data_IF_476775787824
#
_entry.id   IF_476775787824
#
_cell.length_a   1.000
_cell.length_b   1.000
_cell.length_c   1.000
_cell.angle_alpha   90.00
_cell.angle_beta   90.00
_cell.angle_gamma   90.00
#
_symmetry.space_group_name_H-M   'P 1'
#
loop_
_entity.id
_entity.type
_entity.pdbx_description
1 polymer ?
#
# COMPACT_ATOMS: atom_id res chain seq x y z
N UNK A 1 -22.88 -3.32 -10.77
CA UNK A 1 -21.96 -2.86 -10.54
C UNK A 1 -21.39 -1.03 -10.29
N UNK A 2 -21.07 -0.90 -9.57
CA UNK A 2 -20.61 0.56 -9.43
C UNK A 2 -20.80 1.10 -10.75
N UNK A 3 -21.40 2.65 -10.37
CA UNK A 3 -21.10 3.32 -11.69
C UNK A 3 -19.90 3.88 -11.39
N UNK A 4 -18.91 4.28 -12.59
CA UNK A 4 -17.58 4.97 -12.18
C UNK A 4 -17.66 6.24 -13.59
N UNK A 5 -18.84 6.50 -14.04
CA UNK A 5 -18.70 7.03 -15.10
C UNK A 5 -18.40 9.18 -14.52
N UNK A 6 -18.11 9.61 -13.20
CA UNK A 6 -17.74 10.31 -12.60
C UNK A 6 -16.18 10.91 -12.51
N UNK A 7 -15.68 9.11 -12.72
CA UNK A 7 -14.25 9.53 -12.64
C UNK A 7 -13.67 8.86 -13.74
N UNK A 8 -13.64 8.75 -14.75
CA UNK A 8 -13.40 7.97 -16.16
C UNK A 8 -12.15 8.58 -16.64
N UNK A 9 -12.44 10.03 -16.71
CA UNK A 9 -11.70 11.31 -16.92
C UNK A 9 -10.20 11.08 -16.05
N UNK A 10 -10.66 10.59 -14.92
CA UNK A 10 -9.40 11.04 -14.10
C UNK A 10 -8.66 9.10 -13.99
N UNK A 11 -9.47 8.42 -14.44
CA UNK A 11 -8.92 7.42 -14.18
C UNK A 11 -10.18 6.18 -15.06
N UNK A 12 -9.67 5.88 -15.72
CA UNK A 12 -10.77 4.60 -16.46
C UNK A 12 -10.69 2.78 -15.44
N UNK A 13 -11.07 2.22 -14.64
CA UNK A 13 -10.71 0.97 -13.96
C UNK A 13 -10.52 0.46 -15.59
N UNK A 14 -11.35 0.15 -16.58
CA UNK A 14 -10.90 -0.67 -17.85
C UNK A 14 -9.44 -0.45 -17.71
N UNK A 15 -8.39 0.20 -17.39
CA UNK A 15 -7.02 0.27 -17.29
C UNK A 15 -6.09 -0.70 -15.94
N UNK A 16 -7.44 -1.02 -15.11
CA UNK A 16 -6.80 -1.80 -13.60
C UNK A 16 -5.92 -3.04 -14.45
N UNK A 17 -5.07 -3.15 -13.66
CA UNK A 17 -4.17 -4.33 -13.35
C UNK A 17 -4.49 -5.17 -12.37
N UNK A 18 -4.06 -5.86 -11.70
CA UNK A 18 -4.31 -6.89 -10.84
C UNK A 18 -2.98 -6.19 -9.89
N UNK A 19 -3.39 -6.64 -8.20
CA UNK A 19 -2.46 -5.53 -7.36
C UNK A 19 -2.44 -6.76 -6.23
N UNK A 20 -1.10 -6.64 -5.88
CA UNK A 20 -0.63 -7.38 -4.48
C UNK A 20 -0.02 -6.45 -3.44
N UNK A 21 -1.23 -6.53 -2.59
CA UNK A 21 -1.30 -5.43 -1.28
C UNK A 21 -0.21 -5.91 -0.45
N UNK A 22 0.28 -5.86 0.02
CA UNK A 22 1.56 -6.20 1.45
C UNK A 22 1.61 -5.63 2.32
N UNK A 23 0.50 -6.28 3.69
CA UNK A 23 0.46 -5.31 4.57
C UNK A 23 -1.24 -4.59 4.56
N UNK A 24 -2.10 -4.92 5.68
CA UNK A 24 -3.21 -4.83 5.69
C UNK A 24 -3.75 -3.78 7.34
N UNK A 25 -2.41 -3.31 7.62
CA UNK A 25 -2.18 -2.49 8.67
C UNK A 25 -3.01 -1.42 7.97
N UNK A 26 -2.87 0.06 8.94
CA UNK A 26 -3.40 1.37 9.45
C UNK A 26 -3.52 1.98 7.67
N UNK A 27 -2.40 1.98 7.12
CA UNK A 27 -2.10 2.41 5.62
C UNK A 27 -3.03 1.50 4.61
N UNK A 28 -2.36 -0.06 4.63
CA UNK A 28 -3.22 -0.95 4.09
C UNK A 28 -3.99 -1.53 3.69
N UNK A 29 -5.08 -0.96 4.89
CA UNK A 29 -6.63 -1.29 4.94
C UNK A 29 -7.11 -0.26 3.98
N UNK A 30 -6.73 0.84 3.98
CA UNK A 30 -7.11 1.77 3.32
C UNK A 30 -7.23 2.02 1.91
N UNK A 31 -5.58 1.19 1.43
CA UNK A 31 -5.13 1.30 0.54
C UNK A 31 -6.28 0.09 -0.52
N UNK A 32 -6.29 -0.83 0.03
CA UNK A 32 -7.56 -1.88 0.12
C UNK A 32 -8.66 -1.46 -0.77
N UNK A 33 -9.65 -0.18 0.34
CA UNK A 33 -10.93 0.04 0.20
C UNK A 33 -10.73 0.96 -1.30
N UNK A 34 -9.71 2.40 -1.16
CA UNK A 34 -9.68 3.27 -2.23
C UNK A 34 -9.61 2.54 -3.34
N UNK A 35 -8.37 1.40 -3.97
CA UNK A 35 -8.63 0.15 -5.16
C UNK A 35 -9.91 0.24 -5.54
N UNK A 36 -10.58 -0.67 -4.16
CA UNK A 36 -11.83 -1.16 -4.97
C UNK A 36 -13.20 -0.06 -5.18
N UNK A 37 -12.68 0.98 -4.39
CA UNK A 37 -13.99 2.72 -4.82
C UNK A 37 -13.38 3.34 -5.87
N UNK A 38 -12.09 2.85 -6.27
CA UNK A 38 -11.46 3.29 -7.49
C UNK A 38 -12.31 2.29 -8.80
N UNK A 39 -12.78 1.29 -8.72
CA UNK A 39 -13.05 -0.18 -9.43
C UNK A 39 -12.20 -0.71 -9.43
N UNK A 40 -10.48 -0.76 -9.06
CA UNK A 40 -9.82 -2.35 -8.73
C UNK A 40 -10.63 -3.70 -8.23
N UNK A 41 -10.83 -4.56 -9.00
CA UNK A 41 -11.67 -5.69 -8.62
C UNK A 41 -10.25 -7.11 -8.30
N UNK A 42 -9.18 -6.80 -8.90
CA UNK A 42 -8.26 -7.92 -8.84
C UNK A 42 -6.99 -7.62 -7.53
N UNK A 43 -7.37 -8.07 -6.37
CA UNK A 43 -6.20 -6.89 -5.09
C UNK A 43 -6.67 -8.32 -4.46
N UNK A 44 -5.31 -8.64 -4.10
CA UNK A 44 -5.07 -9.77 -3.58
C UNK A 44 -4.43 -9.40 -2.34
N UNK A 45 -4.53 -9.45 -0.82
CA UNK A 45 -3.89 -8.96 0.22
C UNK A 45 -3.29 -9.96 1.59
N UNK A 46 -2.22 -9.23 1.40
CA UNK A 46 -1.09 -10.82 2.23
C UNK A 46 -1.19 -9.86 3.79
N UNK A 47 -1.44 -10.65 4.57
CA UNK A 47 -1.22 -10.59 6.00
C UNK A 47 -1.32 -11.27 7.34
N UNK A 48 -0.58 -11.58 8.04
CA UNK A 48 -0.70 -13.05 8.85
C UNK A 48 -1.24 -12.59 10.42
N UNK A 49 -1.56 -11.02 10.93
CA UNK A 49 -1.59 -10.54 11.78
C UNK A 49 -3.12 -10.51 12.13
N UNK A 50 -3.57 -10.53 13.48
CA UNK A 50 -4.89 -10.26 14.06
C UNK A 50 -5.04 -8.98 14.33
N UNK A 51 -6.17 -8.51 14.40
CA UNK A 51 -6.70 -7.10 14.78
C UNK A 51 -6.17 -6.79 16.14
N UNK A 52 -5.29 -5.84 16.62
CA UNK A 52 -5.41 -5.77 17.73
C UNK A 52 -6.18 -4.37 18.38
N UNK A 53 -6.69 -4.00 19.60
CA UNK A 53 -7.13 -2.69 19.61
C UNK A 53 -6.80 -1.00 19.68
N UNK A 54 -5.09 -1.34 19.56
CA UNK A 54 -4.60 -0.08 19.36
C UNK A 54 -4.66 -0.07 17.52
N UNK A 55 -5.16 -1.16 16.76
CA UNK A 55 -5.06 -0.70 14.79
C UNK A 55 -6.49 0.00 14.96
N UNK A 56 -7.68 -0.29 15.91
CA UNK A 56 -8.94 0.09 15.43
C UNK A 56 -9.10 1.94 15.63
N UNK A 57 -8.17 2.60 16.28
CA UNK A 57 -8.43 4.13 15.59
C UNK A 57 -7.52 4.75 14.19
N UNK A 58 -6.94 3.86 13.51
CA UNK A 58 -5.70 4.21 12.77
C UNK A 58 -5.91 3.75 11.55
N UNK A 59 -7.15 2.60 11.36
CA UNK A 59 -7.22 1.65 10.67
C UNK A 59 -8.62 1.55 9.97
N UNK A 60 -9.16 1.03 9.47
CA UNK A 60 -10.67 0.52 8.72
C UNK A 60 -11.40 -0.40 10.15
N UNK A 61 -10.91 -0.72 10.73
CA UNK A 61 -10.91 -1.82 11.39
C UNK A 61 -11.91 -1.35 12.59
N UNK A 62 -12.93 -1.96 13.07
CA UNK A 62 -13.79 -2.20 14.00
C UNK A 62 -13.48 -2.76 15.21
N UNK A 63 -13.93 -2.15 16.72
CA UNK A 63 -13.99 -3.37 17.77
C UNK A 63 -14.10 -4.05 17.91
N UNK A 64 -15.32 -4.47 17.28
CA UNK A 64 -15.67 -6.14 16.99
C UNK A 64 -15.00 -6.87 15.88
N UNK A 65 -13.70 -6.51 15.37
CA UNK A 65 -12.52 -7.09 14.52
C UNK A 65 -11.79 -7.64 15.48
N UNK A 66 -11.46 -7.11 16.49
CA UNK A 66 -10.36 -7.35 17.72
C UNK A 66 -10.47 -8.90 17.90
N UNK A 67 -9.08 -9.52 17.57
CA UNK A 67 -8.89 -10.75 17.74
C UNK A 67 -9.22 -11.63 16.38
N UNK A 68 -9.85 -11.28 14.92
CA UNK A 68 -9.74 -11.45 14.06
C UNK A 68 -8.40 -11.32 13.01
N UNK A 69 -8.31 -12.04 11.79
CA UNK A 69 -7.33 -12.18 10.64
C UNK A 69 -7.51 -10.64 10.13
N UNK A 70 -6.36 -9.51 10.32
CA UNK A 70 -6.80 -8.30 9.72
C UNK A 70 -7.50 -8.54 7.81
N UNK A 71 -6.79 -9.99 7.90
CA UNK A 71 -7.49 -9.52 6.03
C UNK A 71 -8.59 -10.42 6.10
N UNK A 72 -9.40 -10.83 7.04
CA UNK A 72 -10.37 -11.54 6.87
C UNK A 72 -11.27 -10.30 7.17
N UNK A 73 -11.27 -9.23 8.08
CA UNK A 73 -11.95 -8.47 8.14
C UNK A 73 -12.05 -7.36 7.75
N UNK A 74 -10.76 -7.31 6.93
CA UNK A 74 -10.89 -6.12 5.60
C UNK A 74 -11.37 -6.46 4.63
N UNK A 75 -11.84 -7.95 4.12
CA UNK A 75 -12.71 -8.29 2.70
C UNK A 75 -13.74 -8.38 2.95
N UNK A 76 -14.54 -8.26 4.50
CA UNK A 76 -15.98 -8.25 4.61
C UNK A 76 -16.27 -6.60 4.50
N UNK A 77 -15.09 -5.78 5.43
CA UNK A 77 -15.10 -4.33 5.68
C UNK A 77 -15.18 -3.75 3.70
N UNK A 78 -14.52 -4.17 3.06
CA UNK A 78 -14.15 -4.14 1.44
C UNK A 78 -15.82 -4.40 0.70
N UNK A 79 -16.17 -5.47 1.10
CA UNK A 79 -16.97 -6.09 -0.04
C UNK A 79 -18.30 -5.03 0.54
N UNK A 80 -18.94 -5.14 1.82
CA UNK A 80 -19.70 -4.04 2.58
C UNK A 80 -19.82 -2.87 2.03
N UNK A 81 -18.95 -2.07 1.93
CA UNK A 81 -18.37 -0.83 1.35
C UNK A 81 -18.62 -0.58 0.03
N UNK A 82 -17.98 -1.79 -1.27
CA UNK A 82 -17.96 -1.31 -2.29
C UNK A 82 -18.60 -2.41 -3.47
N UNK A 83 -19.06 -3.53 -2.76
CA UNK A 83 -19.21 -4.58 -3.53
C UNK A 83 -18.38 -5.63 -3.97
N UNK A 84 -17.02 -4.87 -3.70
CA UNK A 84 -15.71 -6.09 -4.41
C UNK A 84 -15.52 -7.05 -3.50
N UNK A 85 -15.17 -7.99 -3.64
CA UNK A 85 -14.70 -9.37 -2.89
C UNK A 85 -12.87 -9.58 -3.43
N UNK A 86 -12.59 -8.62 -2.70
CA UNK A 86 -10.68 -8.98 -2.49
C UNK A 86 -10.87 -10.33 -2.03
N UNK A 87 -9.43 -10.75 -2.43
CA UNK A 87 -8.59 -12.22 -2.70
C UNK A 87 -7.74 -11.87 -1.18
N UNK A 88 -7.67 -12.80 -0.24
CA UNK A 88 -7.22 -13.04 1.27
C UNK A 88 -6.07 -14.01 1.06
N UNK A 89 -5.03 -13.52 1.94
CA UNK A 89 -4.06 -14.94 2.05
C UNK A 89 -3.79 -13.86 3.56
N UNK A 90 -4.03 -14.87 4.54
CA UNK A 90 -3.36 -15.02 6.13
C UNK A 90 -2.24 -15.61 6.52
N UNK A 91 -1.20 -14.90 5.87
CA UNK A 91 -0.10 -15.44 5.40
C UNK A 91 1.44 -14.26 5.03
N UNK A 92 2.06 -14.20 5.77
CA UNK A 92 3.14 -13.77 5.40
C UNK A 92 3.77 -13.86 3.98
N UNK A 93 3.70 -12.56 3.12
CA UNK A 93 4.10 -13.08 2.00
C UNK A 93 5.73 -13.51 1.48
N UNK A 94 5.60 -14.62 1.46
CA UNK A 94 6.76 -14.79 0.60
C UNK A 94 6.53 -16.03 -0.72
N UNK A 95 7.97 -15.55 -1.75
CA UNK A 95 8.08 -16.22 -2.68
C UNK A 95 7.07 -16.62 -3.43
N UNK A 96 6.03 -16.17 -3.39
CA UNK A 96 4.62 -16.24 -4.21
C UNK A 96 4.78 -15.56 -5.94
N UNK A 97 4.79 -16.00 -6.96
CA UNK A 97 5.25 -15.82 -8.09
C UNK A 97 4.25 -14.50 -8.60
N UNK A 98 4.67 -13.58 -8.62
CA UNK A 98 3.85 -12.59 -8.63
C UNK A 98 3.75 -12.31 -10.55
N UNK A 99 2.25 -12.76 -11.39
CA UNK A 99 2.60 -12.37 -12.67
C UNK A 99 1.26 -11.20 -12.73
N UNK A 100 2.23 -10.28 -13.62
CA UNK A 100 2.01 -9.25 -14.03
C UNK A 100 0.58 -8.39 -13.86
N UNK A 101 1.67 -7.67 -12.30
CA UNK A 101 1.03 -7.07 -11.09
C UNK A 101 1.72 -6.04 -10.96
N UNK A 102 0.98 -5.01 -10.04
CA UNK A 102 1.69 -4.02 -9.07
C UNK A 102 1.54 -4.50 -7.88
N UNK A 103 2.71 -4.00 -7.10
CA UNK A 103 2.76 -4.55 -5.81
C UNK A 103 3.18 -3.20 -5.07
N UNK A 104 2.22 -3.35 -3.75
CA UNK A 104 2.15 -2.43 -2.88
C UNK A 104 2.39 -2.78 -1.62
N UNK A 105 3.61 -2.03 -1.29
CA UNK A 105 4.09 -2.08 0.34
C UNK A 105 3.54 -1.51 1.32
N UNK A 106 3.13 -2.45 2.19
CA UNK A 106 2.58 -1.34 3.68
C UNK A 106 3.07 -1.63 4.77
N UNK A 107 4.57 -2.45 4.88
CA UNK A 107 4.76 -3.26 6.03
C UNK A 107 5.58 -2.13 6.33
N UNK A 108 5.76 -2.38 8.43
CA UNK A 108 6.39 -1.33 9.16
C UNK A 108 7.85 -2.09 9.41
N UNK A 109 7.61 -3.76 9.46
CA UNK A 109 9.32 -4.07 9.71
C UNK A 109 10.18 -4.59 7.95
N UNK A 110 11.46 -3.63 8.51
CA UNK A 110 12.20 -3.50 7.14
C UNK A 110 13.19 -4.44 6.97
N UNK A 111 13.67 -4.85 8.02
CA UNK A 111 14.57 -6.28 7.89
C UNK A 111 13.69 -7.49 7.16
N UNK A 112 12.83 -7.80 7.67
CA UNK A 112 12.00 -9.21 7.63
C UNK A 112 10.29 -8.59 6.93
N UNK A 113 10.14 -7.92 6.59
CA UNK A 113 9.23 -7.33 5.67
C UNK A 113 9.59 -6.64 3.99
N UNK A 114 9.72 -5.57 4.11
CA UNK A 114 10.22 -4.48 3.32
C UNK A 114 11.68 -5.10 2.32
N UNK A 115 12.43 -5.78 3.12
CA UNK A 115 13.71 -5.93 2.27
C UNK A 115 13.74 -7.14 1.87
N UNK A 116 13.22 -8.10 2.20
CA UNK A 116 12.88 -9.47 1.73
C UNK A 116 11.61 -8.98 0.46
N UNK A 117 10.81 -8.38 0.25
CA UNK A 117 9.96 -8.27 -0.42
C UNK A 117 10.73 -7.40 -2.10
N UNK A 118 11.47 -6.71 -1.96
CA UNK A 118 12.22 -5.72 -2.65
C UNK A 118 13.13 -6.95 -3.31
N UNK A 119 13.80 -7.52 -3.12
CA UNK A 119 14.98 -8.92 -3.34
C UNK A 119 14.10 -8.95 -4.40
N UNK A 120 13.01 -10.12 -3.88
CA UNK A 120 11.14 -10.77 -4.83
C UNK A 120 11.20 -10.19 -5.99
N UNK A 121 10.62 -7.99 -5.43
CA UNK A 121 10.41 -7.78 -6.47
C UNK A 121 11.48 -7.00 -7.73
N UNK A 122 12.99 -6.72 -7.31
CA UNK A 122 13.68 -6.08 -7.90
C UNK A 122 14.27 -6.72 -9.18
N UNK A 123 13.97 -6.13 -10.38
CA UNK A 123 14.53 -6.79 -11.70
C UNK A 123 13.21 -7.48 -12.46
N UNK A 124 11.95 -7.87 -11.78
CA UNK A 124 10.91 -9.11 -12.27
C UNK A 124 10.52 -8.00 -13.27
N UNK A 125 10.15 -8.61 -14.48
CA UNK A 125 9.36 -8.10 -15.31
C UNK A 125 8.03 -8.15 -15.64
N UNK A 126 7.67 -9.38 -14.55
CA UNK A 126 6.40 -9.51 -14.31
C UNK A 126 5.34 -8.30 -13.13
N UNK A 127 6.36 -7.50 -12.31
CA UNK A 127 6.02 -5.92 -11.67
C UNK A 127 6.15 -5.03 -12.66
N UNK A 128 5.10 -4.27 -12.78
CA UNK A 128 5.00 -3.17 -13.12
C UNK A 128 5.17 -1.65 -12.51
N UNK A 129 4.77 -2.09 -11.65
CA UNK A 129 4.85 -1.32 -10.25
C UNK A 129 5.16 -1.60 -9.19
N UNK A 130 5.98 -0.96 -8.43
CA UNK A 130 6.22 -1.11 -6.84
C UNK A 130 5.96 0.21 -6.39
N UNK A 131 4.87 0.04 -5.46
CA UNK A 131 5.12 1.46 -4.81
C UNK A 131 4.71 1.06 -2.98
N UNK A 132 5.72 1.75 -2.02
CA UNK A 132 6.39 1.59 -1.04
C UNK A 132 5.45 2.90 0.36
N UNK A 133 5.01 2.66 0.76
CA UNK A 133 4.70 3.63 1.42
C UNK A 133 5.01 3.72 3.04
N UNK A 134 5.33 4.35 3.89
CA UNK A 134 6.08 4.80 4.79
C UNK A 134 5.72 5.98 5.77
N UNK A 135 5.79 5.36 6.85
CA UNK A 135 5.15 7.00 8.24
C UNK A 135 6.23 7.13 9.19
N UNK A 136 6.14 8.23 9.10
CA UNK A 136 7.67 8.81 10.09
C UNK A 136 7.05 10.01 11.10
N UNK A 137 7.59 9.78 12.31
CA UNK A 137 6.84 10.78 12.97
C UNK A 137 6.96 12.33 12.30
N UNK A 138 5.78 13.23 11.73
CA UNK A 138 5.45 14.36 11.62
C UNK A 138 5.46 14.50 10.14
N UNK A 139 5.69 13.21 9.25
CA UNK A 139 5.96 13.13 7.36
C UNK A 139 5.14 11.84 7.23
N UNK A 140 4.98 11.72 5.82
CA UNK A 140 5.14 10.13 5.52
C UNK A 140 5.68 10.37 4.05
N UNK A 141 6.01 9.38 3.19
CA UNK A 141 6.88 9.02 2.04
C UNK A 141 6.00 7.57 1.53
N UNK A 142 5.76 8.34 -0.23
CA UNK A 142 5.63 7.17 -1.13
C UNK A 142 6.71 7.43 -2.34
N UNK A 143 6.87 5.94 -2.67
CA UNK A 143 8.19 5.45 -3.67
C UNK A 143 7.25 5.26 -4.60
N UNK A 144 7.17 5.27 -5.79
CA UNK A 144 6.96 4.81 -6.93
C UNK A 144 8.01 4.09 -7.60
N UNK A 145 8.32 2.83 -8.12
CA UNK A 145 9.34 2.26 -8.48
C UNK A 145 9.24 1.47 -9.90
N UNK A 146 9.22 1.40 -10.95
CA UNK A 146 9.68 0.68 -11.67
C UNK A 146 10.79 -0.69 -11.48
N UNK A 147 10.32 -1.43 -11.16
CA UNK A 147 11.56 -2.80 -11.09
C UNK A 147 12.51 -2.94 -11.60
N UNK A 148 12.10 -3.07 -13.24
CA UNK A 148 12.98 -3.37 -14.01
C UNK A 148 13.86 -2.43 -14.41
N UNK A 149 13.44 -0.69 -14.05
CA UNK A 149 14.16 0.60 -14.02
C UNK A 149 15.91 -0.23 -13.27
N UNK A 150 16.80 -0.18 -13.90
CA UNK A 150 17.92 0.36 -13.33
C UNK A 150 18.15 0.95 -12.15
N UNK A 151 18.15 2.40 -12.51
CA UNK A 151 18.09 3.54 -12.13
C UNK A 151 17.31 3.73 -11.11
N UNK A 152 15.55 3.77 -10.93
CA UNK A 152 14.60 3.76 -9.94
C UNK A 152 15.53 3.00 -9.17
N UNK A 153 15.36 1.16 -9.25
CA UNK A 153 16.22 0.07 -8.28
C UNK A 153 17.54 0.71 -7.38
N UNK A 154 18.28 1.24 -8.21
CA UNK A 154 19.65 1.49 -6.99
C UNK A 154 19.20 3.37 -6.52
N UNK A 155 18.39 4.21 -7.00
CA UNK A 155 17.72 5.01 -5.92
C UNK A 155 16.97 4.44 -5.26
N UNK A 156 16.10 3.63 -5.07
CA UNK A 156 15.31 2.94 -4.36
C UNK A 156 16.01 2.28 -2.77
N UNK A 157 17.19 1.60 -3.79
CA UNK A 157 18.30 0.59 -2.67
C UNK A 157 19.18 1.73 -1.81
N UNK A 158 19.00 2.86 -1.72
CA UNK A 158 19.79 3.97 -1.26
C UNK A 158 18.51 4.70 0.00
N UNK A 159 17.31 3.96 -0.16
CA UNK A 159 16.18 4.70 1.39
C UNK A 159 16.29 3.10 1.67
N UNK A 160 16.82 1.99 1.81
CA UNK A 160 16.74 1.20 3.16
C UNK A 160 17.70 1.18 3.81
N UNK A 161 17.32 0.81 4.55
CA UNK A 161 18.02 1.01 6.38
C UNK A 161 17.82 -0.52 6.95
N UNK A 162 18.02 -1.04 8.35
CA UNK A 162 18.09 -1.79 9.29
C UNK A 162 16.72 -1.28 10.30
N UNK A 163 15.98 -2.07 10.59
CA UNK A 163 15.35 -2.29 11.63
C UNK A 163 16.19 -1.55 12.88
N UNK A 164 17.40 -1.51 13.18
CA UNK A 164 18.23 -0.49 14.28
C UNK A 164 18.45 0.60 13.72
N UNK A 165 18.68 1.08 12.75
CA UNK A 165 18.33 2.28 12.24
C UNK A 165 17.33 3.42 12.31
N UNK A 166 16.05 2.29 11.78
CA UNK A 166 14.89 2.93 12.20
C UNK A 166 14.42 3.63 13.49
N UNK A 167 14.99 2.59 14.42
CA UNK A 167 14.67 3.08 15.81
C UNK A 167 15.63 4.45 16.07
N UNK A 168 16.73 4.64 15.54
CA UNK A 168 17.54 6.15 16.03
C UNK A 168 16.85 6.69 15.04
N UNK A 169 16.32 6.95 13.71
CA UNK A 169 15.27 7.81 13.22
C UNK A 169 14.12 7.80 13.83
N UNK A 170 13.90 7.08 14.84
CA UNK A 170 12.20 7.86 15.16
C UNK A 170 11.35 7.15 14.94
N UNK A 171 11.00 5.94 13.95
CA UNK A 171 9.72 5.15 13.47
C UNK A 171 9.08 5.32 14.96
N UNK A 172 8.04 6.33 15.01
CA UNK A 172 7.19 6.14 16.12
C UNK A 172 6.27 5.64 15.75
N UNK A 173 5.33 4.82 16.85
CA UNK A 173 3.95 3.97 16.30
C UNK A 173 2.50 4.89 16.38
N UNK A 174 3.59 6.06 15.83
CA UNK A 174 2.46 7.00 16.01
C UNK A 174 1.38 7.07 14.73
N UNK A 175 0.03 6.76 14.42
CA UNK A 175 -0.58 6.11 13.25
C UNK A 175 -1.45 7.47 13.58
N UNK A 176 -2.28 8.35 13.13
CA UNK A 176 -3.25 8.70 13.47
C UNK A 176 -4.32 8.88 11.94
N UNK A 177 -5.70 8.19 12.34
CA UNK A 177 -6.03 7.66 10.16
C UNK A 177 -5.94 9.04 9.56
N UNK A 178 -6.21 9.84 9.66
CA UNK A 178 -6.07 11.12 8.45
C UNK A 178 -4.75 10.85 7.96
N UNK A 179 -3.44 10.34 8.69
CA UNK A 179 -2.52 10.83 8.06
C UNK A 179 -2.05 9.16 7.03
N UNK A 180 -2.54 8.10 7.76
CA UNK A 180 -2.84 6.72 7.01
C UNK A 180 -4.03 6.94 5.87
N UNK A 181 -4.44 7.67 5.57
CA UNK A 181 -5.38 8.02 4.93
C UNK A 181 -4.86 8.85 3.31
N UNK A 182 -4.12 9.89 4.12
CA UNK A 182 -3.48 10.59 2.91
C UNK A 182 -2.27 9.95 2.15
N UNK A 183 -1.72 9.04 3.05
CA UNK A 183 -0.42 7.78 2.35
C UNK A 183 -1.30 7.51 1.48
N UNK A 184 -2.75 6.48 1.77
CA UNK A 184 -2.93 5.52 0.75
C UNK A 184 -3.66 6.01 0.05
N UNK A 185 -4.44 6.97 -0.01
CA UNK A 185 -4.83 7.73 -1.19
C UNK A 185 -4.17 8.47 -2.34
N UNK A 186 -2.81 8.57 -2.03
CA UNK A 186 -1.88 9.05 -2.78
C UNK A 186 -0.98 7.67 -3.06
N UNK A 187 -0.90 6.57 -2.42
CA UNK A 187 -0.17 5.46 -2.96
C UNK A 187 -1.02 5.04 -4.25
N UNK A 188 -2.01 4.96 -4.00
CA UNK A 188 -3.76 4.68 -4.77
C UNK A 188 -3.58 5.64 -6.64
N UNK A 189 -3.56 6.64 -5.96
CA UNK A 189 -3.44 8.31 -7.34
C UNK A 189 -2.17 7.97 -7.77
N UNK A 190 -1.12 7.09 -7.41
CA UNK A 190 0.42 6.85 -7.91
C UNK A 190 0.25 5.90 -9.29
N UNK A 191 -0.52 4.66 -8.38
CA UNK A 191 -0.47 3.87 -9.11
C UNK A 191 -1.33 3.67 -10.44
N UNK A 192 -2.92 4.53 -10.09
CA UNK A 192 -3.50 4.68 -11.31
C UNK A 192 -3.00 5.57 -12.58
N UNK A 193 -2.40 6.88 -11.69
CA UNK A 193 -1.62 7.61 -13.16
C UNK A 193 -0.67 6.63 -13.54
N UNK A 194 -0.15 6.24 -13.04
CA UNK A 194 0.95 4.73 -14.02
C UNK A 194 0.11 4.12 -15.01
N UNK A 195 -1.03 3.63 -14.28
CA UNK A 195 -1.31 2.40 -15.29
C UNK A 195 -2.42 3.46 -16.25
N UNK A 196 -2.61 4.64 -16.36
CA UNK A 196 -3.10 5.22 -17.32
C UNK A 196 -1.91 6.11 -18.37
N UNK A 197 -0.96 6.41 -18.10
CA UNK A 197 -0.21 7.45 -18.40
C UNK A 197 0.78 6.44 -18.92
N UNK A 198 1.90 5.41 -18.03
CA UNK A 198 2.78 4.77 -18.28
C UNK A 198 4.03 5.33 -16.95
N UNK A 199 3.60 6.56 -16.99
CA UNK A 199 4.34 7.74 -16.00
C UNK A 199 4.65 7.21 -14.26
N UNK A 200 5.18 7.61 -13.64
CA UNK A 200 5.25 7.64 -12.06
C UNK A 200 6.32 8.94 -11.79
N UNK A 201 5.69 9.23 -10.82
CA UNK A 201 6.42 10.05 -9.54
C UNK A 201 7.42 9.31 -8.66
N UNK A 202 8.71 9.27 -8.61
CA UNK A 202 9.99 8.56 -7.98
C UNK A 202 9.19 8.88 -6.45
N UNK A 203 9.25 9.40 -6.02
CA UNK A 203 8.95 10.07 -5.01
C UNK A 203 7.70 10.98 -4.00
N UNK A 204 7.14 10.98 -3.10
CA UNK A 204 5.91 12.10 -2.78
C UNK A 204 6.54 11.99 -1.52
N UNK A 205 6.79 13.40 -1.00
CA UNK A 205 6.59 13.12 0.88
C UNK A 205 5.64 14.58 1.41
N UNK A 206 5.10 13.83 2.71
CA UNK A 206 3.70 14.69 2.72
C UNK A 206 4.03 14.55 4.39
N UNK A 207 4.36 16.55 4.72
CA UNK A 207 4.54 16.65 6.08
C UNK A 207 3.08 16.91 7.15
N UNK A 208 2.90 16.42 7.80
CA UNK A 208 1.70 16.83 8.82
C UNK A 208 1.44 17.61 9.51
N UNK A 209 2.65 18.15 10.32
CA UNK A 209 2.54 19.18 10.98
C UNK A 209 2.29 20.72 10.28
N UNK A 210 2.50 20.72 8.56
CA UNK A 210 2.04 22.23 8.19
C UNK A 210 0.74 21.98 7.11
N UNK A 211 0.98 20.57 6.69
CA UNK A 211 -0.19 20.19 5.79
C UNK A 211 0.60 20.55 4.26
N UNK A 212 1.37 20.59 4.26
CA UNK A 212 2.66 21.00 3.00
C UNK A 212 3.03 19.47 2.05
N UNK A 213 2.97 19.82 1.02
CA UNK A 213 3.14 18.36 0.22
C UNK A 213 4.70 19.27 -0.14
N UNK A 214 5.74 17.95 0.16
CA UNK A 214 7.48 18.58 -0.12
C UNK A 214 7.62 17.81 -1.18
N UNK A 215 8.36 18.28 -2.10
CA UNK A 215 8.30 18.36 -3.89
C UNK A 215 10.18 17.99 -3.53
#
# INVERSE_FOLDING_TARGET
MPNHAHQIKLFDPATARQVALIGAGSIGSFIALFLAKAGVTDITVYDADTVASHNVPMSLYRETDVGRYKVEALQEIVLTLTGVEIKIRAEKYTDQKLKRCSVIASVDDMDNGRVPLWKEVRGSPSIDLFVDTRVHQGYGEIYSIVPFSSDDAANYEKTLFSNQEAVMRICGTHGVAFVSTALASSAVASLCHFWQTGEHHWQRAFRYDSLEQVH
#
